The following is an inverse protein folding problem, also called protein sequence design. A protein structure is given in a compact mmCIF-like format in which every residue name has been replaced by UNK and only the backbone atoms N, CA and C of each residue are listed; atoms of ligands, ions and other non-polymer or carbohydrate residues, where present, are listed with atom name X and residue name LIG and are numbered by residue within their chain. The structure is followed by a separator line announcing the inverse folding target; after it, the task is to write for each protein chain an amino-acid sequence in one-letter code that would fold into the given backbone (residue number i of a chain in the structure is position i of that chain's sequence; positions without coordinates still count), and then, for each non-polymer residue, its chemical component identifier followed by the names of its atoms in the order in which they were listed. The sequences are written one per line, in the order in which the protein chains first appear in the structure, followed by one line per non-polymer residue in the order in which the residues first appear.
data_IF_589528232278
#
_entry.id   IF_589528232278
#
_cell.length_a   1.000
_cell.length_b   1.000
_cell.length_c   1.000
_cell.angle_alpha   90.00
_cell.angle_beta   90.00
_cell.angle_gamma   90.00
#
_symmetry.space_group_name_H-M   'P 1'
#
loop_
_entity.id
_entity.type
_entity.pdbx_description
1 polymer ?
#
# COMPACT_ATOMS: atom_id res chain seq x y z
N UNK A 1 -10.11 31.45 12.88
CA UNK A 1 -9.50 31.17 11.15
C UNK A 1 -9.64 29.78 10.83
N UNK A 2 -10.26 29.56 10.13
CA UNK A 2 -11.08 28.19 9.71
C UNK A 2 -9.81 27.52 8.93
N UNK A 3 -9.17 26.78 9.68
CA UNK A 3 -7.58 25.81 8.84
C UNK A 3 -8.57 25.06 7.62
N UNK A 4 -7.68 26.03 6.16
CA UNK A 4 -8.06 25.33 4.79
C UNK A 4 -7.49 23.83 4.68
N UNK A 5 -9.10 23.09 4.38
CA UNK A 5 -8.74 21.31 4.63
C UNK A 5 -7.76 21.16 3.82
N UNK A 6 -6.60 20.44 4.79
CA UNK A 6 -5.61 19.79 4.09
C UNK A 6 -5.29 18.63 2.86
N UNK A 7 -5.58 18.73 1.28
CA UNK A 7 -5.22 17.69 0.78
C UNK A 7 -4.84 16.55 1.11
N UNK A 8 -5.29 15.71 1.38
CA UNK A 8 -4.94 14.11 1.42
C UNK A 8 -4.33 13.73 0.49
N UNK A 9 -3.08 13.02 0.80
CA UNK A 9 -2.79 12.41 -1.10
C UNK A 9 -3.23 10.77 -1.02
N UNK A 10 -3.65 10.78 -2.38
CA UNK A 10 -4.48 9.48 -2.88
C UNK A 10 -3.33 9.08 -3.20
N UNK A 11 -3.46 7.71 -3.49
CA UNK A 11 -2.53 6.34 -4.06
C UNK A 11 -3.21 5.40 -4.78
N UNK A 12 -3.01 4.45 -5.27
CA UNK A 12 -3.54 3.40 -6.27
C UNK A 12 -3.02 2.25 -5.26
N UNK A 13 -3.29 0.91 -5.09
CA UNK A 13 -3.32 -0.01 -5.18
C UNK A 13 -2.76 -0.74 -5.76
N UNK A 14 -1.98 -1.38 -6.29
CA UNK A 14 -1.69 -1.93 -7.45
C UNK A 14 -1.97 -3.24 -7.76
N UNK A 15 -2.80 -4.04 -6.33
CA UNK A 15 -3.56 -5.14 -6.66
C UNK A 15 -5.09 -5.12 -7.06
N UNK A 16 -5.87 -4.30 -6.22
CA UNK A 16 -6.99 -4.25 -6.27
C UNK A 16 -7.75 -2.72 -7.28
N UNK A 17 -6.28 -1.90 -7.32
CA UNK A 17 -6.64 -0.49 -8.46
C UNK A 17 -7.41 0.37 -8.23
N UNK A 18 -8.21 0.31 -6.53
CA UNK A 18 -8.99 1.39 -5.33
C UNK A 18 -7.96 2.46 -5.09
N UNK A 19 -8.39 3.60 -5.57
CA UNK A 19 -7.47 5.15 -5.29
C UNK A 19 -7.83 5.08 -3.30
N UNK A 20 -6.64 5.37 -2.77
CA UNK A 20 -7.52 5.08 -0.86
C UNK A 20 -6.75 6.16 -0.35
N UNK A 21 -6.85 7.10 0.53
CA UNK A 21 -5.44 8.15 1.16
C UNK A 21 -4.21 7.12 1.49
N UNK A 22 -3.48 8.10 0.97
CA UNK A 22 -1.91 7.36 1.95
C UNK A 22 -2.02 6.50 3.07
N UNK A 23 -2.32 6.76 3.93
CA UNK A 23 -2.48 6.10 5.20
C UNK A 23 -3.35 4.49 5.26
N UNK A 24 -4.21 4.35 4.60
CA UNK A 24 -4.39 2.90 4.21
C UNK A 24 -3.53 2.44 2.86
N UNK A 25 -2.39 2.91 2.76
CA UNK A 25 -1.87 2.15 1.97
C UNK A 25 -0.52 1.90 2.59
N UNK A 26 -0.04 0.88 2.49
CA UNK A 26 1.26 0.29 2.99
C UNK A 26 2.20 0.57 1.57
N UNK A 27 3.51 1.25 1.21
CA UNK A 27 4.34 1.13 0.51
C UNK A 27 5.57 0.37 0.24
N UNK A 28 6.00 -0.93 -0.54
CA UNK A 28 7.06 -1.57 -0.66
C UNK A 28 7.97 -0.84 -1.49
N UNK A 29 9.47 -0.52 -1.60
CA UNK A 29 9.97 0.11 -2.16
C UNK A 29 10.86 -0.57 -3.02
N UNK A 30 11.73 -0.94 -3.76
CA UNK A 30 12.83 -1.26 -4.22
C UNK A 30 13.79 -0.31 -4.20
N UNK A 31 14.71 -0.62 -3.40
CA UNK A 31 16.58 -0.44 -3.47
C UNK A 31 17.16 -0.79 -4.69
N UNK A 32 17.90 0.18 -5.16
CA UNK A 32 19.34 -0.60 -5.50
C UNK A 32 20.24 -0.32 -5.06
N UNK A 33 21.38 -0.90 -4.88
CA UNK A 33 22.79 -0.74 -5.00
C UNK A 33 23.39 -0.18 -6.09
N UNK A 34 24.63 0.45 -5.51
CA UNK A 34 25.55 1.03 -7.12
C UNK A 34 26.18 -0.48 -7.62
N UNK A 35 26.02 -1.47 -6.77
CA UNK A 35 26.84 -2.83 -7.17
C UNK A 35 25.58 -3.85 -8.17
N UNK A 36 24.60 -3.25 -8.68
CA UNK A 36 23.46 -3.65 -9.32
C UNK A 36 22.28 -4.84 -8.93
N UNK A 37 22.79 -4.56 -7.20
CA UNK A 37 21.47 -5.65 -6.48
C UNK A 37 20.46 -5.01 -6.46
N UNK A 38 19.55 -5.48 -6.04
CA UNK A 38 18.17 -4.91 -5.99
C UNK A 38 17.70 -5.40 -4.74
N UNK A 39 16.91 -5.00 -3.42
CA UNK A 39 16.26 -5.42 -2.58
C UNK A 39 15.08 -4.55 -2.45
N UNK A 40 14.20 -5.57 -2.25
CA UNK A 40 12.90 -5.29 -1.64
C UNK A 40 12.03 -5.29 -0.40
N UNK A 41 11.55 -3.78 0.07
CA UNK A 41 11.47 -3.85 0.97
C UNK A 41 9.67 -3.05 1.16
N UNK A 42 9.53 -3.30 2.55
CA UNK A 42 8.38 -2.84 3.20
C UNK A 42 8.74 -1.59 3.71
N UNK A 43 8.26 0.01 3.27
CA UNK A 43 8.51 1.48 3.99
C UNK A 43 7.66 2.18 4.64
N UNK A 44 6.97 1.64 5.63
CA UNK A 44 6.01 2.71 6.03
C UNK A 44 6.40 3.82 6.46
N UNK A 45 7.22 4.29 6.15
CA UNK A 45 8.09 5.92 6.23
C UNK A 45 7.52 7.17 5.36
N UNK A 46 7.85 6.26 4.14
CA UNK A 46 7.59 6.17 2.50
C UNK A 46 8.75 7.84 2.14
N UNK A 47 9.51 7.60 3.16
CA UNK A 47 10.89 8.21 2.78
C UNK A 47 12.48 7.43 2.23
N UNK A 48 12.19 6.43 1.84
CA UNK A 48 13.23 5.46 0.89
C UNK A 48 12.81 5.80 -0.28
N UNK A 49 14.37 6.08 -0.78
CA UNK A 49 14.96 6.51 -2.64
C UNK A 49 14.36 5.29 -3.26
N UNK A 50 14.10 5.39 -4.04
CA UNK A 50 13.47 3.93 -5.06
C UNK A 50 12.56 3.87 -5.58
N UNK A 51 12.29 3.20 -6.72
CA UNK A 51 10.74 2.96 -7.39
C UNK A 51 10.29 1.82 -6.44
N UNK A 52 8.76 2.90 -6.27
CA UNK A 52 7.78 2.38 -4.97
C UNK A 52 6.47 1.65 -5.15
N UNK A 53 5.70 0.98 -5.20
CA UNK A 53 4.18 0.59 -5.30
C UNK A 53 3.89 0.49 -3.86
N UNK A 54 2.27 0.54 -3.90
CA UNK A 54 1.87 0.69 -2.78
C UNK A 54 0.53 -0.23 -2.90
N UNK A 55 0.14 -1.20 -1.71
CA UNK A 55 -0.53 -1.98 -1.72
C UNK A 55 -1.75 -1.45 -0.02
N UNK A 56 -2.95 -1.70 -0.11
CA UNK A 56 -3.62 -1.73 0.49
C UNK A 56 -3.46 -2.02 2.25
N UNK A 57 -3.79 -1.91 2.91
CA UNK A 57 -3.06 -2.33 4.53
C UNK A 57 -4.24 -3.52 4.88
N UNK A 58 -4.15 -4.25 4.11
CA UNK A 58 -4.77 -5.23 4.40
C UNK A 58 -3.92 -6.42 3.87
N UNK A 59 -4.57 -7.92 4.18
CA UNK A 59 -3.34 -9.24 3.95
C UNK A 59 -4.28 -9.48 2.10
N UNK A 60 -5.36 -9.58 1.68
CA UNK A 60 -5.94 -9.91 0.35
C UNK A 60 -5.35 -8.95 -0.99
N UNK A 61 -4.92 -7.97 -0.57
CA UNK A 61 -4.01 -7.63 -1.53
C UNK A 61 -2.69 -7.84 -1.40
N UNK A 62 -2.02 -8.08 -0.57
CA UNK A 62 -0.84 -8.84 -0.55
C UNK A 62 -0.83 -10.10 -1.39
N UNK A 63 -1.34 -11.15 -0.82
CA UNK A 63 -2.03 -12.33 -1.53
C UNK A 63 -1.98 -11.89 -3.03
N UNK A 64 -3.02 -11.65 -3.53
CA UNK A 64 -2.99 -10.95 -5.05
C UNK A 64 -1.75 -10.93 -5.50
N UNK A 65 -0.89 -9.83 -5.19
CA UNK A 65 -0.02 -8.84 -5.91
C UNK A 65 1.28 -10.08 -5.80
N UNK A 66 1.45 -10.20 -5.33
CA UNK A 66 2.24 -11.87 -4.75
C UNK A 66 2.18 -13.01 -5.57
N UNK A 67 0.76 -13.81 -5.82
CA UNK A 67 0.58 -14.59 -6.46
C UNK A 67 0.42 -14.40 -8.45
N UNK A 68 -0.06 -13.08 -8.02
CA UNK A 68 -0.02 -12.19 -9.88
C UNK A 68 1.20 -11.53 -10.37
N UNK A 69 2.49 -11.68 -9.47
CA UNK A 69 3.78 -11.61 -9.77
C UNK A 69 3.32 -9.47 -9.87
N UNK A 70 2.60 -8.70 -9.46
CA UNK A 70 2.43 -7.59 -9.72
C UNK A 70 3.24 -6.75 -8.81
N UNK A 71 3.99 -7.18 -8.17
CA UNK A 71 5.01 -6.77 -7.50
C UNK A 71 6.35 -6.36 -8.30
N UNK A 72 6.43 -7.28 -8.69
CA UNK A 72 7.58 -8.19 -9.87
C UNK A 72 7.52 -6.69 -10.86
N UNK A 73 6.36 -6.81 -11.49
CA UNK A 73 5.93 -5.90 -12.51
C UNK A 73 5.89 -4.47 -11.88
N UNK A 74 5.77 -4.04 -11.23
CA UNK A 74 5.35 -2.59 -10.61
C UNK A 74 6.72 -2.19 -10.19
N UNK A 75 7.59 -2.79 -9.74
CA UNK A 75 8.74 -2.62 -9.34
C UNK A 75 10.10 -2.89 -10.00
N UNK A 76 9.75 -3.41 -11.02
CA UNK A 76 11.00 -4.40 -12.34
C UNK A 76 11.78 -4.47 -11.83
N UNK A 77 11.55 -5.65 -10.96
CA UNK A 77 12.44 -7.29 -10.11
C UNK A 77 12.17 -8.22 -10.15
N UNK A 78 12.74 -9.39 -9.92
CA UNK A 78 12.38 -10.33 -9.82
C UNK A 78 12.44 -10.80 -8.46
N UNK A 79 11.08 -11.44 -7.26
CA UNK A 79 11.41 -11.32 -6.28
C UNK A 79 11.75 -12.68 -6.04
N UNK A 80 12.61 -13.00 -5.20
CA UNK A 80 13.45 -13.92 -4.54
C UNK A 80 12.41 -15.00 -3.70
N UNK A 81 12.31 -16.25 -2.82
CA UNK A 81 11.20 -16.81 -2.37
C UNK A 81 11.64 -16.43 -0.62
N UNK A 82 12.60 -15.63 -0.75
CA UNK A 82 13.04 -15.05 0.87
C UNK A 82 11.91 -13.76 1.01
N UNK A 83 12.43 -12.90 0.20
CA UNK A 83 11.90 -11.91 -0.26
C UNK A 83 10.21 -11.87 -0.12
N UNK A 84 9.76 -12.94 -0.97
CA UNK A 84 8.09 -13.31 -0.78
C UNK A 84 7.70 -13.75 0.56
N UNK A 85 8.45 -14.54 0.60
CA UNK A 85 8.24 -14.74 2.68
C UNK A 85 7.78 -13.75 3.44
N UNK A 86 9.15 -12.85 3.14
CA UNK A 86 8.87 -11.58 4.49
C UNK A 86 8.19 -10.60 3.54
N UNK A 87 7.52 -10.30 3.18
CA UNK A 87 6.13 -9.74 2.38
C UNK A 87 5.13 -10.20 3.03
N UNK A 88 4.69 -11.91 3.19
CA UNK A 88 3.84 -12.79 3.65
C UNK A 88 4.07 -13.01 4.76
N UNK A 89 4.83 -12.76 5.27
CA UNK A 89 4.57 -12.67 6.88
C UNK A 89 4.32 -11.34 7.72
N UNK A 90 5.22 -10.30 6.95
CA UNK A 90 4.60 -8.93 7.34
C UNK A 90 3.01 -8.72 7.15
N UNK A 91 2.21 -9.14 5.91
CA UNK A 91 0.67 -9.18 5.77
C UNK A 91 0.00 -10.13 6.13
N UNK A 92 1.12 -11.14 7.35
CA UNK A 92 -0.29 -11.94 8.14
C UNK A 92 0.08 -10.98 9.46
N UNK A 93 0.55 -10.39 9.52
CA UNK A 93 -0.24 -9.03 10.97
C UNK A 93 -1.18 -8.30 10.40
N UNK A 94 -1.80 -8.03 9.17
CA UNK A 94 -2.62 -7.25 8.38
C UNK A 94 -4.14 -7.89 8.78
N UNK A 95 -5.00 -7.00 8.54
CA UNK A 95 -6.59 -7.20 8.62
C UNK A 95 -6.57 -8.25 7.31
N UNK A 96 -7.94 -9.01 7.04
CA UNK A 96 -7.90 -9.93 6.04
C UNK A 96 -8.62 -8.63 4.85
N UNK A 97 -9.69 -7.45 5.07
CA UNK A 97 -9.76 -6.33 4.72
C UNK A 97 -9.85 -5.19 5.19
N UNK A 98 -9.80 -4.10 4.43
CA UNK A 98 -9.49 -2.75 5.10
C UNK A 98 -11.49 -2.71 4.76
N UNK A 99 -12.23 -2.50 6.15
CA UNK A 99 -13.84 -1.48 6.54
C UNK A 99 -13.54 -0.66 5.50
N UNK A 100 -14.50 -0.77 4.47
CA UNK A 100 -15.03 0.11 3.83
C UNK A 100 -15.57 1.31 4.61
N UNK A 101 -15.38 2.29 5.05
CA UNK A 101 -15.55 3.71 5.23
C UNK A 101 -17.12 3.70 4.99
N UNK A 102 -18.01 3.18 4.92
CA UNK A 102 -19.44 3.34 4.37
C UNK A 102 -20.45 4.18 5.42
N UNK A 103 -20.23 4.95 6.34
CA UNK A 103 -21.05 5.05 7.42
C UNK A 103 -20.44 6.62 7.61
N UNK A 104 -21.07 8.00 6.97
CA UNK A 104 -20.71 9.47 6.59
C UNK A 104 -21.78 10.10 6.13
N UNK A 105 -23.21 9.14 5.90
CA UNK A 105 -24.25 9.84 5.36
C UNK A 105 -25.31 9.94 5.72
N UNK A 106 -25.30 9.26 7.06
CA UNK A 106 -26.39 10.03 8.00
C UNK A 106 -26.49 11.08 9.39
N UNK A 107 -27.27 11.62 9.07
CA UNK A 107 -27.38 12.66 10.52
C UNK A 107 -26.88 13.93 10.26
N UNK A 108 -27.85 14.48 9.31
CA UNK A 108 -27.56 15.69 9.19
C UNK A 108 -28.75 16.58 8.43
N UNK A 109 -29.78 16.40 8.72
CA UNK A 109 -31.37 16.60 8.38
C UNK A 109 -32.27 16.75 9.42
N UNK A 110 -32.13 16.53 11.09
CA UNK A 110 -33.40 16.85 11.57
C UNK A 110 -32.89 18.24 12.61
N UNK A 111 -33.83 19.32 12.52
CA UNK A 111 -33.08 20.40 12.79
C UNK A 111 -33.10 21.61 11.52
N UNK A 112 -34.06 21.80 11.22
CA UNK A 112 -34.92 23.30 11.51
C UNK A 112 -36.80 23.08 10.83
#
# INVERSE_FOLDING_TARGET
MSKRPKHVPQRTCIACRTLRPKRDLVRIVRLSSPEGESTVMVDETGKRSGRGAYLCRQRDCWERALARQQLERALKVTLTEEVKAHLREYASGLPQHLATRTEDEETTERRV
#
